data_IF_743289173523
#
_entry.id   IF_743289173523
#
_cell.length_a   1.000
_cell.length_b   1.000
_cell.length_c   1.000
_cell.angle_alpha   90.00
_cell.angle_beta   90.00
_cell.angle_gamma   90.00
#
_symmetry.space_group_name_H-M   'P 1'
#
loop_
_entity.id
_entity.type
_entity.pdbx_description
1 polymer ?
#
# COMPACT_ATOMS: atom_id res chain seq x y z
N UNK A 1 -11.54 18.32 34.87
CA UNK A 1 -11.71 17.18 34.13
C UNK A 1 -9.90 16.94 33.58
N UNK A 2 -10.00 15.82 32.94
CA UNK A 2 -8.64 15.40 32.57
C UNK A 2 -8.43 15.92 31.21
N UNK A 3 -7.21 16.75 30.63
CA UNK A 3 -6.95 16.73 29.49
C UNK A 3 -5.50 15.23 28.98
N UNK A 4 -5.56 15.23 27.71
CA UNK A 4 -4.52 14.50 27.20
C UNK A 4 -3.55 15.05 26.39
N UNK A 5 -2.08 15.27 26.67
CA UNK A 5 -1.36 15.25 26.21
C UNK A 5 -0.19 13.95 25.46
N UNK A 6 -0.16 14.12 24.59
CA UNK A 6 0.88 13.67 23.52
C UNK A 6 2.06 14.48 22.86
N UNK A 7 3.12 13.91 23.41
CA UNK A 7 4.09 14.29 22.89
C UNK A 7 5.54 13.76 22.40
N UNK A 8 5.94 14.35 21.52
CA UNK A 8 7.10 13.59 20.61
C UNK A 8 8.37 14.54 20.42
N UNK A 9 9.97 14.62 20.63
CA UNK A 9 10.84 14.77 20.53
C UNK A 9 11.62 13.96 19.27
N UNK A 10 11.75 14.69 17.99
CA UNK A 10 12.77 14.58 16.84
C UNK A 10 13.78 15.24 16.64
N UNK A 11 15.29 14.48 16.24
CA UNK A 11 16.41 15.20 16.17
C UNK A 11 16.78 14.47 14.85
N UNK A 12 17.69 15.15 13.92
CA UNK A 12 17.89 14.67 13.14
C UNK A 12 19.38 15.74 12.17
N UNK A 13 20.18 15.45 11.33
CA UNK A 13 20.80 16.18 10.89
C UNK A 13 20.27 17.36 10.24
N UNK A 14 19.06 17.56 9.68
CA UNK A 14 18.26 18.77 9.46
C UNK A 14 17.96 19.53 10.42
N UNK A 15 18.01 19.07 12.21
CA UNK A 15 17.85 19.74 13.26
C UNK A 15 16.75 19.15 14.01
N UNK A 16 16.17 19.89 15.02
CA UNK A 16 14.92 18.91 16.10
C UNK A 16 13.95 20.26 16.17
N UNK A 17 12.91 18.90 16.68
CA UNK A 17 11.55 19.45 16.87
C UNK A 17 10.74 18.49 17.80
N UNK A 18 10.22 19.33 18.03
CA UNK A 18 9.09 18.92 18.81
C UNK A 18 7.51 18.99 18.61
N UNK A 19 6.71 17.73 18.39
CA UNK A 19 5.27 17.64 18.22
C UNK A 19 4.83 17.60 19.64
N UNK A 20 3.08 18.07 19.57
CA UNK A 20 2.45 17.90 20.68
C UNK A 20 0.77 18.38 20.09
N UNK A 21 0.18 17.72 20.80
CA UNK A 21 -0.79 17.35 20.68
C UNK A 21 -1.85 16.71 22.08
N UNK A 22 -2.41 18.01 22.10
CA UNK A 22 -3.27 18.40 23.44
C UNK A 22 -4.59 18.31 23.32
N UNK A 23 -5.36 17.29 23.77
CA UNK A 23 -7.39 17.00 23.60
C UNK A 23 -7.90 17.58 24.93
N UNK A 24 -7.82 18.55 24.63
CA UNK A 24 -9.42 18.53 25.62
C UNK A 24 -10.52 17.46 26.34
N UNK A 25 -11.17 18.19 27.35
CA UNK A 25 -12.37 16.86 28.25
C UNK A 25 -13.16 17.05 26.84
N UNK A 26 -13.71 18.29 26.57
CA UNK A 26 -14.79 18.17 25.62
C UNK A 26 -13.93 17.90 24.11
N UNK A 27 -12.97 16.98 24.04
CA UNK A 27 -12.74 16.96 22.39
C UNK A 27 -12.06 17.48 21.67
N UNK A 28 -11.49 18.65 21.87
CA UNK A 28 -11.44 20.04 21.14
C UNK A 28 -9.73 19.61 21.10
N UNK A 29 -8.89 19.72 19.67
CA UNK A 29 -7.67 19.72 19.55
C UNK A 29 -6.87 20.59 19.09
N UNK A 30 -5.41 20.30 20.20
CA UNK A 30 -4.78 21.52 19.75
C UNK A 30 -3.56 21.02 19.11
N UNK A 31 -3.14 20.86 18.28
CA UNK A 31 -1.75 20.71 17.94
C UNK A 31 -1.02 21.72 17.39
N UNK A 32 0.55 21.78 17.58
CA UNK A 32 1.51 22.48 17.60
C UNK A 32 2.60 21.92 17.32
N UNK A 33 3.57 22.45 16.32
CA UNK A 33 4.97 21.38 16.05
C UNK A 33 5.94 23.37 16.30
N UNK A 34 7.00 22.85 17.33
CA UNK A 34 8.08 23.72 17.31
C UNK A 34 9.39 23.21 17.17
N UNK A 35 10.37 23.96 16.13
CA UNK A 35 11.71 24.01 15.85
C UNK A 35 12.40 24.26 16.73
N UNK A 36 13.36 23.34 17.32
CA UNK A 36 14.79 24.02 17.90
C UNK A 36 15.69 24.62 17.33
N UNK A 37 15.64 26.04 17.83
CA UNK A 37 16.89 26.45 17.30
C UNK A 37 18.31 26.15 17.89
N UNK A 38 18.61 25.16 18.22
CA UNK A 38 19.77 24.83 19.14
C UNK A 38 19.70 23.44 18.69
N UNK A 39 21.15 22.20 18.43
CA UNK A 39 21.53 21.26 18.24
C UNK A 39 20.92 20.18 20.08
N UNK A 40 20.02 19.67 19.62
CA UNK A 40 19.62 18.31 20.62
C UNK A 40 19.81 17.32 20.08
N UNK A 41 19.76 16.56 21.30
CA UNK A 41 20.31 14.94 21.12
C UNK A 41 18.69 14.46 21.20
N UNK A 42 18.08 13.27 20.52
CA UNK A 42 16.85 12.40 20.42
C UNK A 42 16.72 12.67 21.84
N UNK A 43 17.33 12.24 23.26
CA UNK A 43 16.28 11.80 24.34
C UNK A 43 16.66 13.83 24.88
N UNK A 44 17.37 14.63 24.22
CA UNK A 44 16.76 16.17 24.82
C UNK A 44 15.74 17.10 23.60
N UNK A 45 15.43 16.25 22.86
CA UNK A 45 14.34 16.91 21.76
C UNK A 45 12.92 16.06 22.55
N UNK A 46 13.03 14.69 22.99
CA UNK A 46 12.11 14.27 23.60
C UNK A 46 11.80 14.90 25.17
N UNK A 47 12.86 15.34 25.98
CA UNK A 47 12.75 16.47 26.95
C UNK A 47 12.10 17.91 26.88
N UNK A 48 12.64 18.14 25.66
CA UNK A 48 11.62 19.57 24.96
C UNK A 48 10.60 19.39 24.89
N UNK A 49 10.10 17.97 24.43
CA UNK A 49 8.88 17.95 23.73
C UNK A 49 7.59 18.27 25.29
N UNK A 50 8.04 17.22 25.71
CA UNK A 50 7.52 17.41 27.81
C UNK A 50 7.28 18.75 27.76
N UNK A 51 8.57 18.99 28.01
CA UNK A 51 8.31 20.58 28.76
C UNK A 51 7.51 21.76 28.05
N UNK A 52 7.84 21.70 26.58
CA UNK A 52 6.66 22.52 25.46
C UNK A 52 5.42 22.01 25.92
N UNK A 53 5.03 20.78 26.27
CA UNK A 53 3.63 20.14 26.37
C UNK A 53 3.00 20.60 27.77
N UNK A 54 3.86 20.78 28.69
CA UNK A 54 3.39 21.20 30.11
C UNK A 54 3.10 23.07 30.21
N UNK A 55 4.11 23.03 29.41
CA UNK A 55 3.94 24.88 29.22
C UNK A 55 2.60 24.85 28.78
N UNK A 56 2.61 24.42 27.39
CA UNK A 56 1.15 25.13 26.81
C UNK A 56 0.20 24.71 27.61
N UNK A 57 -0.39 23.07 27.81
CA UNK A 57 -1.21 22.41 29.26
C UNK A 57 -1.66 23.78 30.10
N UNK A 58 -0.66 24.19 30.64
CA UNK A 58 -0.90 25.05 31.59
C UNK A 58 -1.05 26.29 31.31
N UNK A 59 -0.48 26.84 30.08
CA UNK A 59 -1.33 27.79 29.38
C UNK A 59 -2.92 28.24 28.78
N UNK A 60 -3.27 26.97 28.36
CA UNK A 60 -4.75 26.88 28.29
C UNK A 60 -5.32 26.59 29.60
N UNK A 61 -4.88 26.77 30.51
CA UNK A 61 -5.62 26.71 32.21
C UNK A 61 -5.99 24.95 32.91
N UNK A 62 -5.39 24.16 32.41
CA UNK A 62 -5.63 22.56 32.29
C UNK A 62 -5.02 22.59 34.00
N UNK A 63 -6.09 21.94 34.25
CA UNK A 63 -5.84 21.66 35.75
C UNK A 63 -5.26 20.15 36.41
N UNK A 64 -5.83 19.37 35.24
CA UNK A 64 -5.47 17.98 35.55
C UNK A 64 -5.17 17.38 34.32
N UNK A 65 -3.71 16.67 34.43
CA UNK A 65 -2.93 16.32 32.49
C UNK A 65 -2.74 15.26 32.77
N UNK A 66 -2.87 14.28 31.82
CA UNK A 66 -2.18 13.07 31.27
C UNK A 66 -0.89 13.02 30.23
N UNK A 67 0.03 13.01 30.49
CA UNK A 67 1.15 13.02 29.57
C UNK A 67 1.12 11.68 28.69
N UNK A 68 1.74 11.72 27.43
CA UNK A 68 1.70 10.39 26.57
C UNK A 68 3.07 10.65 25.84
N UNK A 69 4.06 9.75 26.15
CA UNK A 69 5.12 9.98 25.51
C UNK A 69 5.67 8.31 25.35
N UNK A 70 6.33 7.94 23.99
CA UNK A 70 6.93 7.01 23.68
C UNK A 70 8.36 6.54 23.95
N UNK A 71 9.32 7.67 24.78
CA UNK A 71 10.20 7.50 25.40
C UNK A 71 10.69 6.96 26.56
N UNK A 72 10.92 5.77 26.19
CA UNK A 72 11.11 4.87 27.36
C UNK A 72 12.05 5.44 28.87
N UNK A 73 12.92 6.46 28.18
CA UNK A 73 14.07 7.12 28.91
C UNK A 73 13.24 8.52 29.98
N UNK A 74 12.66 9.03 29.09
CA UNK A 74 12.08 10.17 29.69
C UNK A 74 10.99 9.88 30.83
N UNK A 75 10.09 8.71 30.58
CA UNK A 75 9.35 7.96 31.21
C UNK A 75 9.77 7.20 32.36
N UNK A 76 11.26 6.97 32.34
CA UNK A 76 11.53 5.81 33.49
C UNK A 76 12.30 6.80 34.38
N UNK A 77 12.39 8.07 33.79
CA UNK A 77 13.73 8.88 34.89
C UNK A 77 12.14 9.54 35.56
N UNK A 78 11.26 10.09 35.07
CA UNK A 78 10.31 10.89 35.88
C UNK A 78 9.68 9.65 36.73
N UNK A 79 9.44 8.77 36.62
CA UNK A 79 8.90 7.72 37.48
C UNK A 79 9.90 7.49 38.49
N UNK A 80 11.19 7.61 38.82
CA UNK A 80 12.39 7.46 39.50
C UNK A 80 12.70 6.43 39.14
N UNK A 81 12.57 5.16 38.41
CA UNK A 81 12.94 3.67 37.97
C UNK A 81 14.37 3.72 37.28
N UNK A 82 14.70 4.83 36.48
CA UNK A 82 16.30 5.41 36.18
C UNK A 82 16.63 6.44 36.54
N UNK A 83 18.26 6.62 36.78
CA UNK A 83 18.70 7.63 37.22
C UNK A 83 19.24 8.91 36.07
N UNK A 84 19.27 9.86 36.01
CA UNK A 84 19.87 10.80 35.66
C UNK A 84 21.22 10.95 35.84
N UNK A 85 21.88 10.28 34.84
CA UNK A 85 23.31 10.00 34.81
C UNK A 85 24.12 11.06 34.71
N UNK A 86 23.74 12.17 33.82
CA UNK A 86 24.76 13.35 33.52
C UNK A 86 23.74 14.94 33.84
N UNK A 87 24.68 15.63 34.26
CA UNK A 87 24.09 17.19 34.91
C UNK A 87 22.99 17.78 34.19
N UNK A 88 23.39 17.14 32.54
CA UNK A 88 22.44 18.14 31.34
C UNK A 88 20.83 17.41 31.55
N UNK A 89 20.96 15.85 32.20
CA UNK A 89 19.43 15.05 31.71
C UNK A 89 18.93 15.11 33.40
N UNK A 90 19.56 15.56 34.29
CA UNK A 90 19.10 15.79 35.45
C UNK A 90 18.93 17.25 35.86
N UNK A 91 19.44 18.58 35.10
CA UNK A 91 18.44 19.38 34.88
C UNK A 91 16.99 19.44 33.98
N UNK A 92 17.10 18.38 32.78
CA UNK A 92 15.33 18.46 32.20
C UNK A 92 14.61 17.64 33.32
N UNK A 93 15.25 16.88 33.68
CA UNK A 93 14.30 15.94 34.62
C UNK A 93 13.58 17.06 35.84
N UNK A 94 14.57 17.84 36.49
CA UNK A 94 14.33 18.61 37.42
C UNK A 94 12.98 19.67 37.08
N UNK A 95 13.52 20.41 35.70
CA UNK A 95 12.35 21.44 35.20
C UNK A 95 10.97 20.40 34.96
N UNK A 96 10.90 19.11 34.32
CA UNK A 96 10.13 18.48 34.48
C UNK A 96 9.16 18.20 35.38
N UNK A 97 10.06 18.25 36.64
CA UNK A 97 9.25 17.55 37.38
C UNK A 97 8.50 19.12 38.46
N UNK A 98 9.70 20.00 37.71
CA UNK A 98 8.88 21.35 38.73
C UNK A 98 7.91 21.43 37.86
N UNK A 99 7.44 21.58 36.77
CA UNK A 99 6.23 22.01 35.83
C UNK A 99 4.99 21.25 36.21
N UNK A 100 5.68 19.53 36.19
CA UNK A 100 4.27 18.65 36.92
C UNK A 100 3.66 19.04 38.29
N UNK A 101 4.64 19.88 39.30
CA UNK A 101 3.63 20.10 40.18
C UNK A 101 2.74 21.22 40.47
N UNK A 102 2.56 22.05 39.38
CA UNK A 102 1.99 22.93 38.99
C UNK A 102 0.48 22.34 38.77
N UNK A 103 0.30 21.64 38.25
CA UNK A 103 -1.22 20.73 37.80
C UNK A 103 -1.95 20.38 39.41
N UNK A 104 -2.98 20.29 39.45
CA UNK A 104 -3.48 19.20 40.76
C UNK A 104 -3.20 17.69 40.43
N UNK A 105 -3.11 17.35 39.32
CA UNK A 105 -3.01 15.97 39.00
C UNK A 105 -2.31 15.47 37.77
N UNK A 106 -0.79 15.12 37.77
CA UNK A 106 0.26 15.01 36.38
C UNK A 106 0.47 13.53 36.64
N UNK A 107 -0.04 12.39 35.34
CA UNK A 107 0.48 11.41 35.06
C UNK A 107 1.12 11.79 33.82
N UNK A 108 2.56 10.74 33.82
CA UNK A 108 3.14 10.51 32.45
C UNK A 108 3.16 9.13 32.28
N UNK A 109 2.45 8.13 31.37
CA UNK A 109 2.80 7.02 30.82
C UNK A 109 3.25 6.75 29.01
N UNK A 110 4.23 6.37 29.42
CA UNK A 110 4.94 5.79 28.05
C UNK A 110 3.71 4.67 27.41
N UNK A 111 3.70 5.00 26.47
CA UNK A 111 3.34 4.50 24.84
C UNK A 111 4.19 3.96 23.51
N UNK A 112 3.71 3.00 23.26
CA UNK A 112 4.31 2.42 21.72
C UNK A 112 3.78 3.61 20.73
N UNK A 113 5.39 3.77 20.31
CA UNK A 113 5.50 4.91 18.92
C UNK A 113 4.00 5.04 17.83
N UNK A 114 3.33 3.33 17.68
CA UNK A 114 2.51 3.05 16.89
C UNK A 114 1.11 3.90 17.45
N UNK A 115 0.84 4.42 18.77
CA UNK A 115 0.31 4.97 19.22
C UNK A 115 0.23 6.60 19.35
N UNK A 116 1.40 7.00 19.00
CA UNK A 116 1.86 8.29 18.78
C UNK A 116 2.26 8.93 17.54
N UNK A 117 1.72 8.88 16.75
CA UNK A 117 1.93 8.90 15.48
C UNK A 117 1.46 10.34 15.27
N UNK A 118 0.75 11.23 15.68
CA UNK A 118 0.22 12.25 15.73
C UNK A 118 1.42 13.53 15.85
N UNK A 119 2.15 12.78 17.32
CA UNK A 119 3.26 14.18 17.79
C UNK A 119 3.99 13.55 16.96
N UNK A 120 4.80 12.29 16.49
CA UNK A 120 5.97 12.42 15.71
C UNK A 120 5.36 12.89 14.48
N UNK A 121 4.74 12.97 13.65
CA UNK A 121 4.38 13.69 12.68
C UNK A 121 4.71 15.17 12.70
N UNK A 122 4.22 15.72 13.79
CA UNK A 122 4.54 17.04 14.38
C UNK A 122 5.92 17.05 14.46
N UNK A 123 6.35 16.82 14.90
CA UNK A 123 8.36 16.44 15.59
C UNK A 123 8.66 16.76 14.57
N UNK A 124 8.30 15.73 13.57
CA UNK A 124 9.55 15.53 12.40
C UNK A 124 9.40 16.65 10.92
N UNK A 125 7.79 16.79 11.36
CA UNK A 125 7.39 18.00 10.44
C UNK A 125 8.51 19.57 11.08
N UNK A 126 8.21 20.04 12.38
CA UNK A 126 8.99 20.87 13.02
C UNK A 126 10.89 20.64 12.72
N UNK A 127 11.39 19.68 12.40
CA UNK A 127 12.74 19.41 12.50
C UNK A 127 13.58 19.85 11.04
N UNK A 128 12.62 19.92 10.27
CA UNK A 128 12.50 19.89 8.83
C UNK A 128 12.57 20.89 8.07
N UNK A 129 11.93 21.85 9.19
CA UNK A 129 11.11 22.91 8.89
C UNK A 129 12.53 24.34 8.83
N UNK A 130 12.58 24.73 8.25
CA UNK A 130 13.45 26.46 7.63
C UNK A 130 12.90 27.56 8.25
N UNK A 131 13.76 28.00 9.38
CA UNK A 131 13.75 28.62 10.42
C UNK A 131 13.54 30.18 10.13
N UNK A 132 13.96 30.72 8.98
CA UNK A 132 13.91 31.72 8.21
C UNK A 132 12.70 32.44 7.40
N UNK A 133 11.21 31.00 7.59
CA UNK A 133 10.33 31.27 7.24
C UNK A 133 9.15 31.52 8.26
N UNK A 134 8.34 32.03 8.43
CA UNK A 134 7.06 32.37 9.23
C UNK A 134 6.37 31.59 8.33
N UNK A 135 5.86 30.17 8.81
CA UNK A 135 4.33 29.08 8.51
C UNK A 135 3.28 29.10 8.81
N UNK A 136 2.49 29.21 8.23
CA UNK A 136 1.26 28.73 8.47
C UNK A 136 0.35 27.80 7.58
N UNK A 137 0.11 26.31 8.79
CA UNK A 137 -0.23 25.14 7.79
C UNK A 137 -1.86 24.73 8.25
N UNK A 138 -2.50 25.09 6.87
CA UNK A 138 -3.97 25.20 6.94
C UNK A 138 -3.92 23.61 6.80
N UNK A 139 -5.03 23.32 7.82
CA UNK A 139 -5.59 21.71 7.47
C UNK A 139 -6.71 21.81 7.06
N UNK A 140 -7.09 21.23 5.78
CA UNK A 140 -8.75 21.51 4.81
C UNK A 140 -9.24 20.00 5.03
N UNK A 141 -10.28 19.78 5.20
CA UNK A 141 -10.61 18.64 4.61
C UNK A 141 -11.56 19.21 3.21
N UNK A 142 -10.88 17.40 2.02
CA UNK A 142 -11.27 18.26 0.61
C UNK A 142 -12.59 16.29 0.99
N UNK A 143 -13.59 17.10 1.08
CA UNK A 143 -15.11 16.19 1.37
C UNK A 143 -15.06 15.17 0.17
N UNK A 144 -14.71 15.28 -0.76
CA UNK A 144 -14.84 14.88 -2.38
C UNK A 144 -13.90 14.94 -3.79
N UNK A 145 -13.64 13.53 -4.23
CA UNK A 145 -12.43 13.73 -5.22
C UNK A 145 -12.38 15.18 -6.23
N UNK A 146 -11.98 15.84 -6.21
CA UNK A 146 -11.57 16.56 -7.30
C UNK A 146 -12.12 16.30 -8.70
N UNK A 147 -12.61 14.55 -9.07
CA UNK A 147 -12.46 14.32 -10.93
C UNK A 147 -13.82 13.59 -10.51
N UNK A 148 -14.84 13.60 -11.91
CA UNK A 148 -15.96 12.78 -12.04
C UNK A 148 -15.38 11.77 -12.73
N UNK A 149 -15.84 10.58 -12.22
CA UNK A 149 -15.25 9.22 -12.90
C UNK A 149 -16.61 9.01 -14.19
N UNK A 150 -16.27 7.95 -15.03
CA UNK A 150 -17.22 7.73 -15.85
C UNK A 150 -18.37 6.92 -15.26
N UNK A 151 -19.45 6.96 -15.95
CA UNK A 151 -20.26 5.75 -15.03
C UNK A 151 -19.97 4.90 -15.03
N UNK A 152 -19.92 3.83 -14.09
CA UNK A 152 -19.79 2.52 -14.08
C UNK A 152 -18.27 2.27 -13.59
N UNK A 153 -17.25 3.51 -13.56
CA UNK A 153 -16.48 3.28 -12.84
C UNK A 153 -16.29 2.93 -11.22
N UNK A 154 -15.66 1.91 -11.15
CA UNK A 154 -16.11 1.45 -9.23
C UNK A 154 -14.89 2.11 -8.67
N UNK A 155 -14.43 2.80 -7.90
CA UNK A 155 -13.56 2.73 -7.17
C UNK A 155 -13.65 1.59 -6.57
N UNK A 156 -12.11 1.00 -6.21
CA UNK A 156 -11.64 -0.10 -6.05
C UNK A 156 -11.57 0.16 -4.11
N UNK A 157 -12.28 0.47 -3.34
CA UNK A 157 -12.18 0.52 -2.27
C UNK A 157 -11.23 -0.37 -1.68
N UNK A 158 -9.98 -0.33 -1.01
CA UNK A 158 -9.10 -1.51 -0.25
C UNK A 158 -9.44 -1.14 1.31
N UNK A 159 -11.19 -1.39 1.73
CA UNK A 159 -11.61 -2.24 2.65
C UNK A 159 -11.02 -3.18 2.51
N UNK A 160 -10.03 -3.47 3.40
CA UNK A 160 -9.79 -4.66 4.23
C UNK A 160 -11.05 -5.21 4.99
N UNK A 161 -12.00 -5.41 3.89
CA UNK A 161 -13.16 -6.80 4.92
C UNK A 161 -12.36 -7.63 5.29
N UNK A 162 -12.29 -7.84 6.80
CA UNK A 162 -11.64 -9.01 7.29
C UNK A 162 -12.78 -10.14 6.32
N UNK A 163 -12.18 -11.04 6.28
CA UNK A 163 -12.19 -12.33 5.42
C UNK A 163 -13.80 -12.93 6.80
N UNK A 164 -14.61 -12.72 6.33
CA UNK A 164 -15.75 -13.41 6.85
C UNK A 164 -16.03 -15.41 5.96
N UNK A 165 -15.16 -15.78 6.51
CA UNK A 165 -15.12 -17.31 6.32
C UNK A 165 -16.16 -17.95 5.73
N UNK A 166 -16.50 -19.09 4.76
CA UNK A 166 -17.50 -20.09 4.92
C UNK A 166 -18.51 -20.06 3.90
N UNK A 167 -18.69 -20.58 2.74
CA UNK A 167 -19.55 -21.76 2.17
C UNK A 167 -19.11 -21.92 0.89
N UNK A 168 -19.13 -23.67 1.07
CA UNK A 168 -18.60 -24.07 -0.10
C UNK A 168 -19.35 -24.51 -1.41
N UNK A 169 -18.27 -23.98 -2.43
CA UNK A 169 -18.72 -23.97 -4.09
C UNK A 169 -19.23 -25.35 -3.81
N UNK A 170 -20.53 -25.58 -4.22
CA UNK A 170 -21.21 -26.00 -5.63
C UNK A 170 -20.86 -26.31 -6.76
N UNK A 171 -19.87 -27.13 -7.20
CA UNK A 171 -19.31 -27.21 -8.64
C UNK A 171 -20.82 -27.17 -9.68
N UNK A 172 -21.31 -26.61 -9.87
CA UNK A 172 -22.27 -26.60 -11.55
C UNK A 172 -21.05 -26.92 -12.65
N UNK A 173 -21.97 -27.92 -13.24
CA UNK A 173 -21.11 -27.93 -14.87
C UNK A 173 -21.54 -26.86 -15.70
N UNK A 174 -20.56 -26.28 -15.81
CA UNK A 174 -20.88 -25.38 -17.19
C UNK A 174 -22.23 -25.37 -17.81
N UNK A 175 -23.28 -25.13 -18.04
CA UNK A 175 -24.15 -25.36 -19.41
C UNK A 175 -23.15 -24.91 -20.21
N UNK A 176 -23.66 -26.47 -21.51
CA UNK A 176 -23.33 -26.05 -22.98
C UNK A 176 -24.21 -25.44 -23.78
N UNK A 177 -24.36 -24.28 -23.60
CA UNK A 177 -25.19 -22.97 -24.37
C UNK A 177 -24.77 -21.65 -24.47
N UNK A 178 -23.82 -21.44 -24.86
CA UNK A 178 -23.88 -20.13 -26.49
C UNK A 178 -22.38 -20.15 -26.87
N UNK A 179 -22.20 -21.29 -27.96
CA UNK A 179 -20.90 -21.02 -28.92
C UNK A 179 -20.58 -19.76 -29.92
N UNK A 180 -21.34 -18.60 -29.13
CA UNK A 180 -21.24 -17.50 -30.19
C UNK A 180 -20.85 -15.93 -29.71
N UNK A 181 -21.35 -16.16 -28.08
CA UNK A 181 -21.10 -14.76 -27.31
C UNK A 181 -19.47 -14.99 -26.47
N UNK A 182 -19.04 -13.64 -26.98
CA UNK A 182 -17.22 -13.55 -26.17
C UNK A 182 -17.63 -13.69 -25.16
N UNK A 183 -16.25 -13.39 -24.41
CA UNK A 183 -16.00 -13.60 -23.19
C UNK A 183 -15.97 -12.10 -22.37
N UNK A 184 -16.32 -11.06 -23.08
CA UNK A 184 -16.01 -9.68 -22.94
C UNK A 184 -17.78 -9.20 -22.96
N UNK A 185 -18.39 -9.63 -23.86
CA UNK A 185 -19.67 -9.30 -23.65
C UNK A 185 -21.13 -9.20 -22.28
N UNK A 186 -20.52 -10.48 -21.56
CA UNK A 186 -21.02 -10.72 -19.64
C UNK A 186 -20.57 -9.43 -19.33
N UNK A 187 -19.55 -8.81 -19.43
CA UNK A 187 -18.68 -7.96 -18.79
C UNK A 187 -19.41 -6.19 -19.14
N UNK A 188 -19.53 -6.77 -20.43
CA UNK A 188 -19.91 -5.12 -21.26
C UNK A 188 -21.10 -4.94 -20.53
N UNK A 189 -22.21 -5.81 -20.79
CA UNK A 189 -23.67 -5.93 -20.42
C UNK A 189 -23.83 -5.28 -18.91
N UNK A 190 -22.41 -6.20 -18.31
CA UNK A 190 -23.04 -5.48 -16.70
C UNK A 190 -22.50 -4.24 -16.56
N UNK A 191 -21.46 -3.71 -17.33
CA UNK A 191 -21.10 -2.11 -17.28
C UNK A 191 -21.41 -1.31 -17.41
N UNK A 192 -22.43 -1.70 -19.06
CA UNK A 192 -23.27 -0.39 -19.68
C UNK A 192 -24.80 -0.68 -18.96
N UNK A 193 -25.38 -1.91 -18.60
CA UNK A 193 -26.72 -2.30 -18.29
C UNK A 193 -27.09 -2.33 -16.87
N UNK A 194 -26.22 -3.30 -16.03
CA UNK A 194 -25.94 -3.60 -15.01
C UNK A 194 -27.04 -4.86 -14.98
N UNK A 195 -26.57 -5.63 -15.58
CA UNK A 195 -27.37 -7.15 -16.03
C UNK A 195 -26.68 -8.13 -15.02
N UNK A 196 -27.27 -9.11 -14.14
CA UNK A 196 -27.02 -9.66 -13.60
C UNK A 196 -27.51 -11.00 -13.43
N UNK A 197 -26.67 -12.31 -13.55
CA UNK A 197 -26.96 -13.77 -13.58
C UNK A 197 -27.75 -14.37 -12.42
N UNK A 198 -29.15 -14.53 -12.90
CA UNK A 198 -30.18 -15.11 -11.52
C UNK A 198 -29.80 -15.88 -10.50
N UNK A 199 -28.49 -17.04 -10.99
CA UNK A 199 -27.48 -17.46 -10.09
C UNK A 199 -26.75 -16.53 -8.91
N UNK A 200 -26.94 -16.26 -7.88
CA UNK A 200 -26.35 -15.68 -6.76
C UNK A 200 -24.52 -15.42 -6.71
N UNK A 201 -24.10 -16.67 -7.05
CA UNK A 201 -23.11 -17.18 -7.29
C UNK A 201 -22.28 -16.73 -8.34
N UNK A 202 -22.82 -17.25 -9.52
CA UNK A 202 -22.25 -16.37 -11.10
C UNK A 202 -22.88 -14.83 -11.09
N UNK A 203 -23.45 -14.52 -10.06
CA UNK A 203 -23.60 -12.79 -10.02
C UNK A 203 -22.61 -12.54 -9.33
N UNK A 204 -22.48 -12.91 -7.78
CA UNK A 204 -20.74 -12.66 -6.93
C UNK A 204 -19.64 -12.55 -7.90
N UNK A 205 -18.97 -13.53 -8.61
CA UNK A 205 -18.26 -13.91 -9.32
C UNK A 205 -18.42 -13.03 -10.48
N UNK A 206 -19.47 -12.40 -11.61
CA UNK A 206 -19.46 -11.47 -12.16
C UNK A 206 -18.93 -9.95 -11.74
N UNK A 207 -19.28 -10.09 -10.54
CA UNK A 207 -19.29 -8.44 -9.75
C UNK A 207 -18.06 -8.75 -9.03
N UNK A 208 -17.35 -9.66 -8.91
CA UNK A 208 -15.94 -9.59 -8.87
C UNK A 208 -14.67 -9.30 -9.39
N UNK A 209 -15.17 -9.95 -10.94
CA UNK A 209 -14.31 -10.03 -12.22
C UNK A 209 -14.64 -8.49 -12.91
N UNK A 210 -15.80 -8.00 -12.79
CA UNK A 210 -15.88 -6.86 -13.45
C UNK A 210 -15.42 -5.71 -12.50
N UNK A 211 -15.28 -5.86 -11.00
CA UNK A 211 -14.54 -4.87 -10.60
C UNK A 211 -13.00 -4.22 -11.26
N UNK A 212 -12.35 -5.49 -12.28
CA UNK A 212 -11.09 -5.41 -12.98
C UNK A 212 -11.23 -4.26 -14.16
N UNK A 213 -12.58 -4.38 -14.45
CA UNK A 213 -12.93 -3.86 -16.28
C UNK A 213 -13.36 -2.27 -15.98
N UNK A 214 -13.20 -1.90 -17.08
CA UNK A 214 -13.81 -0.67 -17.46
C UNK A 214 -14.08 -0.78 -19.04
N UNK A 215 -15.00 0.69 -19.45
CA UNK A 215 -15.23 0.80 -20.76
C UNK A 215 -15.10 2.19 -21.22
N UNK A 216 -14.00 2.45 -22.43
CA UNK A 216 -13.67 3.40 -22.73
C UNK A 216 -13.97 3.33 -24.80
N UNK A 217 -14.62 4.61 -24.95
CA UNK A 217 -15.06 4.61 -26.16
C UNK A 217 -15.80 3.17 -26.99
N UNK A 218 -16.43 2.55 -26.24
CA UNK A 218 -16.83 1.06 -26.62
C UNK A 218 -16.06 0.04 -26.68
N UNK A 219 -14.65 0.30 -26.22
CA UNK A 219 -14.08 -0.68 -25.92
C UNK A 219 -13.16 -1.30 -24.57
N UNK A 220 -13.29 -2.59 -24.16
CA UNK A 220 -13.06 -2.98 -22.88
C UNK A 220 -11.71 -2.83 -22.55
N UNK A 221 -11.24 -2.44 -21.39
CA UNK A 221 -10.17 -2.21 -20.90
C UNK A 221 -9.97 -3.08 -19.53
N UNK A 222 -8.65 -3.33 -19.20
CA UNK A 222 -8.81 -3.88 -17.51
C UNK A 222 -7.33 -3.42 -16.48
N UNK A 223 -7.90 -3.11 -15.39
CA UNK A 223 -6.91 -2.93 -14.30
C UNK A 223 -5.54 -4.25 -14.43
N UNK A 224 -4.51 -3.40 -14.39
CA UNK A 224 -3.55 -4.37 -13.77
C UNK A 224 -3.39 -4.30 -12.00
N UNK A 225 -3.18 -5.48 -11.54
CA UNK A 225 -2.53 -4.86 -10.15
C UNK A 225 -1.52 -3.81 -9.64
N UNK A 226 -0.51 -3.99 -10.79
CA UNK A 226 0.14 -2.34 -10.75
C UNK A 226 -0.61 -1.28 -11.45
N UNK A 227 -1.37 -1.10 -11.28
CA UNK A 227 -2.49 0.05 -12.17
C UNK A 227 -1.96 0.01 -13.48
N UNK A 228 -1.46 -0.54 -14.45
CA UNK A 228 -1.21 -0.65 -15.95
C UNK A 228 -2.85 -0.68 -16.69
N UNK A 229 -3.34 -0.53 -17.26
CA UNK A 229 -4.46 -0.58 -17.99
C UNK A 229 -3.91 -1.44 -19.33
N UNK A 230 -4.61 -2.21 -20.09
CA UNK A 230 -4.79 -3.23 -20.53
C UNK A 230 -6.34 -3.10 -22.12
N UNK A 231 -5.74 -3.07 -22.78
CA UNK A 231 -6.87 -3.45 -23.67
C UNK A 231 -7.38 -4.40 -23.91
N UNK A 232 -8.65 -5.10 -23.80
CA UNK A 232 -9.04 -6.37 -23.68
C UNK A 232 -9.50 -6.64 -25.48
N UNK A 233 -8.57 -8.25 -25.94
CA UNK A 233 -9.03 -8.24 -27.04
C UNK A 233 -9.98 -9.33 -27.39
N UNK A 234 -10.74 -8.96 -28.16
CA UNK A 234 -11.61 -10.90 -28.68
C UNK A 234 -10.64 -12.02 -28.97
N UNK A 235 -11.23 -12.93 -29.63
CA UNK A 235 -10.81 -14.41 -30.34
C UNK A 235 -10.31 -14.03 -31.88
N UNK A 236 -10.62 -13.18 -32.83
CA UNK A 236 -10.35 -12.53 -33.59
C UNK A 236 -9.01 -11.95 -33.83
N UNK A 237 -9.27 -10.88 -33.10
CA UNK A 237 -8.11 -9.82 -32.37
C UNK A 237 -6.75 -10.86 -31.85
N UNK A 238 -7.49 -11.44 -30.52
CA UNK A 238 -6.75 -12.17 -29.88
C UNK A 238 -5.48 -13.18 -30.58
N UNK A 239 -5.96 -13.94 -32.12
CA UNK A 239 -5.56 -14.70 -32.98
C UNK A 239 -4.44 -14.11 -33.32
N UNK A 240 -4.64 -12.68 -34.36
CA UNK A 240 -4.14 -11.86 -35.12
C UNK A 240 -2.60 -11.27 -34.56
N UNK A 241 -2.84 -11.16 -33.03
CA UNK A 241 -1.73 -10.51 -32.25
C UNK A 241 -0.80 -11.48 -31.87
N UNK A 242 -1.04 -12.68 -31.50
CA UNK A 242 -0.29 -13.85 -31.65
C UNK A 242 0.43 -14.35 -32.58
N UNK A 243 0.17 -13.95 -34.16
CA UNK A 243 0.75 -14.41 -35.13
C UNK A 243 1.55 -13.57 -35.20
N UNK A 244 1.02 -12.27 -34.99
CA UNK A 244 2.15 -11.36 -35.47
C UNK A 244 3.38 -10.70 -34.70
N UNK A 245 3.09 -10.84 -33.42
CA UNK A 245 4.02 -11.14 -32.30
C UNK A 245 4.83 -12.24 -32.49
N UNK A 246 4.82 -13.25 -32.63
CA UNK A 246 5.49 -14.45 -32.77
C UNK A 246 6.06 -15.05 -34.36
N UNK A 247 5.26 -14.81 -35.19
CA UNK A 247 5.12 -15.01 -36.93
C UNK A 247 5.91 -13.50 -37.23
N UNK A 248 5.70 -12.92 -37.30
CA UNK A 248 5.30 -11.13 -37.89
C UNK A 248 6.85 -10.88 -38.25
N UNK A 249 6.97 -9.55 -38.72
CA UNK A 249 8.53 -8.82 -39.01
C UNK A 249 9.03 -8.83 -37.93
N UNK A 250 8.98 -8.33 -36.56
CA UNK A 250 9.10 -8.43 -35.45
C UNK A 250 9.40 -9.79 -34.17
N UNK A 251 8.90 -10.69 -35.33
CA UNK A 251 8.76 -12.30 -34.47
C UNK A 251 10.23 -12.79 -34.04
N UNK A 252 10.53 -13.44 -32.74
CA UNK A 252 11.07 -13.94 -32.65
C UNK A 252 11.11 -15.25 -32.07
N UNK A 253 10.13 -16.39 -32.23
CA UNK A 253 9.45 -17.26 -32.02
C UNK A 253 9.28 -17.60 -30.91
N UNK A 254 9.02 -16.87 -29.63
CA UNK A 254 9.13 -16.77 -28.18
C UNK A 254 8.24 -17.95 -27.42
N UNK A 255 8.62 -18.69 -26.82
CA UNK A 255 7.83 -19.55 -25.79
C UNK A 255 6.59 -18.87 -25.29
N UNK A 256 5.24 -19.90 -25.27
CA UNK A 256 4.21 -19.07 -24.92
C UNK A 256 4.26 -18.52 -23.93
N UNK A 257 4.82 -18.55 -22.31
CA UNK A 257 4.80 -17.47 -21.42
C UNK A 257 5.79 -16.16 -22.05
N UNK A 258 6.57 -16.38 -22.64
CA UNK A 258 7.31 -15.22 -22.91
C UNK A 258 6.51 -14.47 -24.12
N UNK A 259 5.69 -15.14 -25.03
CA UNK A 259 4.95 -14.47 -25.96
C UNK A 259 4.40 -13.80 -25.11
N UNK A 260 3.16 -14.31 -24.20
CA UNK A 260 2.05 -13.79 -23.42
C UNK A 260 2.84 -12.16 -22.58
N UNK A 261 3.86 -12.18 -21.99
CA UNK A 261 4.62 -11.64 -21.45
C UNK A 261 4.45 -10.28 -22.19
N UNK A 262 5.51 -10.37 -23.73
CA UNK A 262 5.09 -9.50 -24.39
C UNK A 262 4.11 -8.75 -24.99
N UNK A 263 3.26 -9.58 -25.45
CA UNK A 263 1.47 -8.87 -25.68
C UNK A 263 1.33 -7.89 -24.46
N UNK A 264 1.29 -8.79 -23.28
CA UNK A 264 1.22 -7.52 -22.27
C UNK A 264 2.01 -6.35 -22.29
N UNK A 265 3.09 -6.51 -22.40
CA UNK A 265 3.99 -5.25 -22.30
C UNK A 265 3.57 -4.12 -23.52
N UNK A 266 2.55 -4.56 -24.94
CA UNK A 266 2.16 -4.42 -25.64
C UNK A 266 0.85 -3.18 -24.91
N UNK A 267 0.10 -3.92 -23.74
CA UNK A 267 -1.07 -3.55 -23.42
C UNK A 267 -2.12 -3.91 -23.82
N UNK A 268 -1.85 -5.04 -24.09
CA UNK A 268 -3.17 -6.07 -24.51
C UNK A 268 -3.54 -6.97 -23.74
N UNK A 269 -4.38 -7.50 -23.41
CA UNK A 269 -5.57 -8.57 -22.78
C UNK A 269 -6.38 -9.29 -23.12
N UNK A 270 -6.44 -10.49 -22.58
CA UNK A 270 -7.99 -11.78 -22.90
C UNK A 270 -7.36 -12.79 -21.63
N UNK A 271 -8.69 -13.43 -21.38
CA UNK A 271 -8.92 -14.12 -20.18
C UNK A 271 -7.71 -15.82 -20.43
N UNK A 272 -7.52 -16.62 -21.33
CA UNK A 272 -6.82 -17.65 -21.99
C UNK A 272 -5.60 -17.46 -22.71
N UNK A 273 -4.64 -16.21 -22.62
CA UNK A 273 -4.01 -15.54 -23.08
C UNK A 273 -2.78 -16.26 -22.75
N UNK A 274 -2.55 -17.17 -21.87
CA UNK A 274 -0.74 -17.86 -21.59
C UNK A 274 -1.35 -19.04 -22.06
N UNK A 275 -2.69 -19.71 -22.31
CA UNK A 275 -2.86 -21.25 -22.73
C UNK A 275 -2.83 -20.95 -24.42
N UNK A 276 -3.53 -20.26 -24.67
CA UNK A 276 -3.52 -19.99 -26.07
C UNK A 276 -2.58 -19.48 -26.58
N UNK A 277 -1.26 -18.66 -26.27
CA UNK A 277 -0.22 -18.31 -26.79
C UNK A 277 0.74 -19.87 -26.05
N UNK A 278 0.75 -20.81 -25.32
CA UNK A 278 1.17 -21.84 -25.22
C UNK A 278 1.11 -22.82 -26.78
N UNK A 279 -0.65 -23.16 -26.85
CA UNK A 279 -0.95 -23.69 -27.90
C UNK A 279 -0.51 -23.10 -29.67
N UNK A 280 -0.79 -21.92 -29.11
CA UNK A 280 -0.30 -21.60 -31.02
C UNK A 280 1.36 -21.74 -30.76
N UNK A 281 2.22 -21.29 -29.49
CA UNK A 281 3.09 -21.98 -30.41
C UNK A 281 3.82 -23.27 -30.48
N UNK A 282 2.89 -23.98 -29.91
CA UNK A 282 3.52 -25.66 -30.00
C UNK A 282 2.56 -26.22 -30.96
N UNK A 283 1.89 -25.28 -32.10
CA UNK A 283 1.22 -25.50 -33.05
C UNK A 283 2.79 -24.97 -34.31
N UNK A 284 3.85 -23.80 -34.23
CA UNK A 284 3.97 -23.29 -34.68
C UNK A 284 5.10 -24.24 -35.66
N UNK A 285 5.21 -24.51 -36.58
CA UNK A 285 6.32 -25.75 -37.53
C UNK A 285 7.60 -24.97 -37.53
N UNK A 286 8.09 -24.08 -37.54
CA UNK A 286 9.19 -23.18 -37.31
C UNK A 286 10.19 -23.91 -35.83
N UNK A 287 8.72 -23.61 -34.95
CA UNK A 287 9.43 -23.59 -33.84
C UNK A 287 9.86 -25.03 -33.11
N UNK A 288 8.53 -25.93 -34.24
CA UNK A 288 8.71 -27.62 -33.57
C UNK A 288 10.10 -27.86 -34.34
N UNK A 289 10.27 -27.42 -35.92
CA UNK A 289 11.56 -28.34 -36.07
C UNK A 289 12.67 -27.09 -35.52
N UNK A 290 12.93 -26.34 -34.99
CA UNK A 290 14.16 -26.19 -34.79
C UNK A 290 14.36 -25.71 -33.22
N UNK A 291 13.51 -26.17 -32.47
CA UNK A 291 13.35 -25.98 -30.90
C UNK A 291 14.35 -26.75 -30.63
N UNK A 292 15.67 -26.40 -29.69
CA UNK A 292 16.57 -27.41 -29.03
C UNK A 292 16.14 -28.38 -28.49
N UNK A 293 17.05 -29.68 -28.36
CA UNK A 293 16.65 -30.52 -27.99
C UNK A 293 17.15 -30.77 -26.45
N UNK A 294 16.51 -30.58 -25.67
CA UNK A 294 16.68 -30.51 -24.16
C UNK A 294 17.27 -31.57 -23.27
N UNK A 295 17.01 -32.82 -24.35
CA UNK A 295 17.60 -33.82 -23.76
C UNK A 295 18.36 -34.89 -25.01
N UNK A 296 19.10 -33.87 -25.90
CA UNK A 296 20.15 -34.36 -26.53
C UNK A 296 21.49 -34.85 -25.84
N UNK A 297 22.24 -35.89 -25.88
CA UNK A 297 23.56 -36.07 -25.21
C UNK A 297 24.15 -35.52 -25.66
N UNK A 298 25.24 -34.78 -24.87
CA UNK A 298 26.25 -33.75 -25.45
C UNK A 298 27.23 -34.56 -26.39
N UNK A 299 27.19 -35.30 -26.52
CA UNK A 299 27.82 -36.45 -27.74
C UNK A 299 27.23 -37.51 -28.19
N UNK A 300 27.17 -37.77 -30.01
CA UNK A 300 26.56 -38.86 -30.35
C UNK A 300 27.16 -40.01 -29.33
N UNK A 301 26.16 -40.81 -29.37
CA UNK A 301 26.06 -42.20 -28.68
C UNK A 301 26.73 -43.00 -29.69
N UNK A 302 28.31 -43.78 -29.33
CA UNK A 302 29.41 -44.03 -29.90
C UNK A 302 28.87 -45.44 -29.74
N UNK A 303 28.57 -46.38 -30.29
CA UNK A 303 28.45 -48.12 -29.98
C UNK A 303 29.77 -48.46 -29.87
N UNK A 304 29.93 -48.66 -28.62
CA UNK A 304 31.11 -49.58 -28.25
C UNK A 304 30.65 -51.47 -29.18
N UNK A 305 31.84 -51.13 -29.93
CA UNK A 305 31.85 -52.49 -29.96
C UNK A 305 32.61 -53.26 -29.25
N UNK A 306 32.07 -54.74 -29.17
CA UNK A 306 31.99 -55.66 -27.42
C UNK A 306 33.74 -55.97 -28.32
N UNK A 307 34.46 -55.91 -27.19
CA UNK A 307 35.81 -56.55 -27.29
C UNK A 307 35.78 -58.20 -27.11
N UNK A 308 35.86 -58.31 -27.92
CA UNK A 308 36.43 -60.25 -28.17
C UNK A 308 34.74 -61.37 -28.45
N UNK A 309 35.40 -61.74 -29.24
CA UNK A 309 34.05 -62.45 -29.64
C UNK A 309 34.01 -64.11 -29.21
N UNK A 310 33.99 -64.62 -27.62
CA UNK A 310 33.30 -66.28 -27.51
C UNK A 310 33.15 -65.82 -26.20
#
# INVERSE_FOLDING_TARGET
AKWLLHVDGASSKQGSGVGIRLVSPTGEVLEQSFKLDFPASNNEAEYEAIIAGLRLAKEVGADHVHAFCDSQLVAKQFSGDYDAKDDRMDAYLKVTTELSKEFKSFELTKIPRAENTEADALAALASRTDSALRRTIPVETIEQPSIKLPKGAFIMTIYQEEEEDEEDEPMTPESEEDQSRSWQDEIKDYLINGTIPANRWAARRLRRKAAYYFLQNDELFRWTANKVILRCCDETQAKKVMIETHEGAGGNHAGGKSLASKIKKHGLFWPKMIEDCENHTAKCIPCQRYAPIINAPTQELQASVPAYPF
#
